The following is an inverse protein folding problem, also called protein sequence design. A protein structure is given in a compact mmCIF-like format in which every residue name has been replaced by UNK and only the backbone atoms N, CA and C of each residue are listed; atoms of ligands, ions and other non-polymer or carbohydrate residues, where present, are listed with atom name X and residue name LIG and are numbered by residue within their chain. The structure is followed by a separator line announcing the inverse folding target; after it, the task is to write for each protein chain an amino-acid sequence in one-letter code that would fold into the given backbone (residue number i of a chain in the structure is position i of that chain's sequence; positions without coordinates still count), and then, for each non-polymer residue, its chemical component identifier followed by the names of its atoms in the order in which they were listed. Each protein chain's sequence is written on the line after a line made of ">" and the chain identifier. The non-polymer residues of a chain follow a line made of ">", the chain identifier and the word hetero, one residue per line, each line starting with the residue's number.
data_IF_688498785763
#
_entry.id   IF_688498785763
#
_cell.length_a   1.000
_cell.length_b   1.000
_cell.length_c   1.000
_cell.angle_alpha   90.00
_cell.angle_beta   90.00
_cell.angle_gamma   90.00
#
_symmetry.space_group_name_H-M   'P 1'
#
loop_
_entity.id
_entity.type
_entity.pdbx_description
1 polymer ?
#
# COMPACT_ATOMS: atom_id res chain seq x y z
N UNK A 1 12.13 12.79 -12.24
CA UNK A 1 10.50 12.31 -12.31
C UNK A 1 10.46 11.37 -11.40
N UNK A 2 9.74 11.74 -10.14
CA UNK A 2 9.41 10.89 -9.07
C UNK A 2 8.91 9.48 -8.82
N UNK A 3 9.13 8.60 -8.82
CA UNK A 3 8.91 7.17 -8.90
C UNK A 3 7.95 6.56 -7.57
N UNK A 4 6.40 6.22 -8.18
CA UNK A 4 5.41 5.75 -6.96
C UNK A 4 4.76 4.42 -7.10
N UNK A 5 4.79 3.70 -6.04
CA UNK A 5 4.29 2.25 -6.23
C UNK A 5 2.73 2.28 -5.65
N UNK A 6 2.01 1.84 -6.04
CA UNK A 6 0.75 2.00 -5.89
C UNK A 6 0.20 0.48 -5.66
N UNK A 7 0.03 -0.28 -4.78
CA UNK A 7 -0.51 -1.65 -4.04
C UNK A 7 -1.91 -1.44 -4.66
N UNK A 8 -2.05 -3.01 -5.79
CA UNK A 8 -3.33 -2.60 -5.86
C UNK A 8 -3.55 -1.69 -7.33
N UNK A 9 -4.40 -2.89 -8.40
CA UNK A 9 -4.83 -2.02 -9.33
C UNK A 9 -6.63 -2.26 -10.01
N UNK A 10 -6.96 -2.17 -8.76
CA UNK A 10 -8.44 -2.38 -9.02
C UNK A 10 -9.52 -1.08 -9.33
N UNK A 11 -10.58 -1.31 -9.05
CA UNK A 11 -11.19 -0.33 -9.37
C UNK A 11 -11.11 0.84 -8.19
N UNK A 12 -11.06 0.61 -7.20
CA UNK A 12 -10.71 1.24 -6.06
C UNK A 12 -9.28 1.97 -5.82
N UNK A 13 -8.40 1.57 -6.38
CA UNK A 13 -7.03 1.61 -6.72
C UNK A 13 -6.87 3.16 -7.68
N UNK A 14 -7.96 2.97 -8.97
CA UNK A 14 -7.51 3.67 -10.18
C UNK A 14 -7.70 5.25 -9.87
N UNK A 15 -8.76 5.56 -9.23
CA UNK A 15 -8.65 7.27 -8.71
C UNK A 15 -7.15 7.22 -8.19
N UNK A 16 -6.56 6.70 -7.24
CA UNK A 16 -5.19 6.82 -7.10
C UNK A 16 -3.88 7.17 -8.35
N UNK A 17 -4.19 5.98 -8.88
CA UNK A 17 -3.07 5.86 -10.68
C UNK A 17 -3.70 7.12 -10.80
N UNK A 18 -4.48 7.33 -11.25
CA UNK A 18 -4.93 8.40 -11.96
C UNK A 18 -4.21 10.07 -11.76
N UNK A 19 -4.87 9.98 -10.30
CA UNK A 19 -4.52 11.47 -9.83
C UNK A 19 -2.53 11.35 -9.53
N UNK A 20 -1.78 10.52 -9.20
CA UNK A 20 -0.47 10.54 -9.42
C UNK A 20 -0.05 10.34 -10.83
N UNK A 21 -0.53 9.94 -11.64
CA UNK A 21 0.27 10.59 -12.99
C UNK A 21 -0.58 11.85 -13.52
N UNK A 22 -1.60 12.79 -12.98
CA UNK A 22 -1.69 14.33 -12.75
C UNK A 22 -0.98 14.57 -12.81
N UNK A 23 -0.21 14.61 -11.21
CA UNK A 23 0.60 15.42 -10.62
C UNK A 23 2.26 15.26 -11.28
N UNK A 24 2.30 14.07 -11.93
CA UNK A 24 3.58 14.14 -12.71
C UNK A 24 4.46 13.03 -12.29
N UNK A 25 3.69 12.31 -11.29
CA UNK A 25 4.33 10.98 -11.09
C UNK A 25 4.52 9.57 -12.29
N UNK A 26 6.00 9.18 -12.04
CA UNK A 26 6.16 7.40 -12.96
C UNK A 26 5.47 7.01 -12.00
N UNK A 27 4.13 6.22 -12.37
CA UNK A 27 3.49 5.06 -11.77
C UNK A 27 3.79 3.73 -12.05
N UNK A 28 4.10 3.20 -10.90
CA UNK A 28 3.97 2.02 -10.64
C UNK A 28 2.90 1.02 -9.75
N UNK A 29 2.33 0.05 -10.80
CA UNK A 29 1.57 -0.37 -10.36
C UNK A 29 1.78 -2.23 -9.79
N UNK A 30 1.12 -2.40 -8.83
CA UNK A 30 1.28 -4.13 -8.29
C UNK A 30 0.60 -4.61 -7.92
N UNK A 31 0.08 -5.80 -8.23
CA UNK A 31 -1.34 -6.18 -8.48
C UNK A 31 -1.49 -8.02 -8.48
N UNK A 32 -2.30 -8.54 -7.56
CA UNK A 32 -2.07 -10.18 -7.55
C UNK A 32 -2.33 -10.56 -8.67
N UNK A 33 -3.39 -9.93 -9.36
CA UNK A 33 -3.81 -10.66 -10.62
C UNK A 33 -3.54 -9.42 -11.92
N UNK A 34 -2.97 -10.08 -13.06
CA UNK A 34 -2.00 -9.53 -14.37
C UNK A 34 -3.67 -8.71 -14.77
N UNK A 35 -4.59 -9.05 -14.91
CA UNK A 35 -6.29 -8.88 -15.55
C UNK A 35 -7.04 -8.05 -14.22
N UNK A 36 -6.30 -6.76 -14.04
CA UNK A 36 -6.73 -5.66 -13.52
C UNK A 36 -6.90 -4.53 -14.10
N UNK A 37 -7.87 -3.03 -13.57
CA UNK A 37 -7.96 -2.28 -14.20
C UNK A 37 -6.70 -1.14 -14.55
N UNK A 38 -6.02 -1.20 -13.42
CA UNK A 38 -4.62 -0.10 -13.13
C UNK A 38 -3.62 -0.50 -14.27
N UNK A 39 -3.69 -1.49 -14.77
CA UNK A 39 -2.73 -1.87 -15.61
C UNK A 39 -2.93 -0.94 -16.73
N UNK A 40 -4.00 -0.59 -17.06
CA UNK A 40 -3.71 0.21 -18.72
C UNK A 40 -3.62 1.45 -18.55
N UNK A 41 -3.56 2.10 -17.23
CA UNK A 41 -3.16 3.64 -16.48
C UNK A 41 -1.51 3.99 -15.54
N UNK A 42 -1.02 2.43 -15.65
CA UNK A 42 0.06 3.03 -15.26
C UNK A 42 0.93 2.87 -16.04
N UNK A 43 2.78 3.23 -15.86
CA UNK A 43 3.98 3.48 -16.72
C UNK A 43 4.55 2.24 -16.40
N UNK A 44 4.34 1.53 -15.40
CA UNK A 44 5.01 0.03 -15.18
C UNK A 44 3.74 -0.48 -14.35
N UNK A 45 4.03 -2.41 -14.59
CA UNK A 45 3.21 -3.33 -13.54
C UNK A 45 3.79 -4.56 -13.61
N UNK A 46 3.29 -4.80 -12.05
CA UNK A 46 4.14 -5.65 -11.71
C UNK A 46 2.87 -6.79 -10.92
N UNK A 47 2.96 -7.93 -11.64
CA UNK A 47 2.47 -9.24 -10.82
C UNK A 47 2.55 -9.40 -9.58
N UNK A 48 2.22 -9.40 -8.42
CA UNK A 48 2.95 -10.22 -7.26
C UNK A 48 1.68 -10.32 -6.45
N UNK A 49 2.25 -11.11 -5.00
CA UNK A 49 1.43 -11.61 -3.90
C UNK A 49 1.07 -9.62 -3.27
N UNK A 50 0.33 -9.14 -3.27
CA UNK A 50 0.49 -7.59 -2.49
C UNK A 50 0.51 -7.80 -0.77
N UNK A 51 0.20 -9.00 -0.58
CA UNK A 51 0.61 -9.40 1.12
C UNK A 51 1.50 -9.71 1.50
N UNK A 52 2.43 -9.85 0.65
CA UNK A 52 3.84 -10.34 1.24
C UNK A 52 4.84 -9.13 1.00
N UNK A 53 5.20 -8.91 2.04
CA UNK A 53 6.32 -7.35 2.30
C UNK A 53 7.84 -7.78 1.53
N UNK A 54 7.96 -9.60 1.42
CA UNK A 54 9.13 -9.76 0.34
C UNK A 54 9.29 -9.63 -0.94
N UNK A 55 7.84 -9.57 -1.46
CA UNK A 55 7.49 -9.57 -2.66
C UNK A 55 7.69 -7.50 -2.72
N UNK A 56 6.86 -7.26 -2.37
CA UNK A 56 6.74 -5.49 -2.21
C UNK A 56 8.52 -5.24 -2.50
N UNK A 57 9.09 -5.23 -1.59
CA UNK A 57 10.11 -5.19 -1.41
C UNK A 57 11.39 -4.95 -2.59
N UNK A 58 10.86 -6.47 -3.09
CA UNK A 58 11.83 -6.96 -4.50
C UNK A 58 11.26 -5.78 -5.61
N UNK A 59 9.69 -5.57 -6.00
CA UNK A 59 9.59 -4.55 -6.71
C UNK A 59 9.95 -3.03 -6.03
N UNK A 60 10.03 -2.85 -5.02
CA UNK A 60 10.71 -1.30 -4.54
C UNK A 60 11.86 -1.21 -5.33
N UNK A 61 12.65 -1.76 -4.88
CA UNK A 61 13.83 -1.95 -5.17
C UNK A 61 14.35 -2.16 -6.75
N UNK A 62 13.62 -3.30 -7.59
CA UNK A 62 14.02 -3.35 -9.05
C UNK A 62 13.46 -1.87 -9.34
N UNK A 63 12.35 -1.25 -9.10
CA UNK A 63 11.76 -0.40 -9.88
C UNK A 63 12.45 1.01 -9.42
N UNK A 64 13.07 0.90 -8.62
CA UNK A 64 13.51 2.09 -7.63
C UNK A 64 12.68 3.20 -7.42
N UNK A 65 11.54 2.69 -6.49
CA UNK A 65 10.47 3.42 -6.18
C UNK A 65 10.53 4.37 -5.25
N UNK A 66 10.37 5.50 -4.92
CA UNK A 66 10.77 6.84 -4.07
C UNK A 66 9.45 6.88 -3.13
N UNK A 67 8.52 6.19 -3.20
CA UNK A 67 7.48 6.03 -2.41
C UNK A 67 6.38 4.88 -2.30
N UNK A 68 5.57 4.40 -1.87
CA UNK A 68 4.77 3.59 -1.97
C UNK A 68 3.65 3.66 -0.73
N UNK A 69 2.60 3.25 -2.23
CA UNK A 69 1.60 3.95 -1.16
C UNK A 69 0.16 2.96 -1.23
N UNK A 70 0.07 2.16 -0.55
CA UNK A 70 -1.17 1.79 -0.12
C UNK A 70 -2.99 1.99 0.42
N UNK A 71 -2.97 2.35 -1.11
CA UNK A 71 -4.40 2.72 -1.01
C UNK A 71 -5.83 2.30 -1.00
N UNK A 72 -7.14 1.99 -0.39
CA UNK A 72 -7.86 1.50 0.03
C UNK A 72 -8.03 -0.04 -0.05
N UNK A 73 -6.97 -0.54 0.43
CA UNK A 73 -6.29 -1.74 0.50
C UNK A 73 -5.81 -2.03 2.12
N UNK A 74 -6.90 -2.54 2.66
CA UNK A 74 -6.55 -2.92 4.37
C UNK A 74 -5.31 -4.24 4.45
N UNK A 75 -5.52 -5.33 3.37
CA UNK A 75 -4.76 -6.41 3.29
C UNK A 75 -2.98 -6.26 3.08
N UNK A 76 -3.13 -4.59 1.94
CA UNK A 76 -1.38 -4.54 2.08
C UNK A 76 -0.75 -3.43 3.03
N UNK A 77 -2.01 -3.06 3.63
CA UNK A 77 -1.50 -1.79 4.62
C UNK A 77 -0.22 -1.99 5.48
N UNK A 78 -0.36 -3.18 6.11
CA UNK A 78 0.75 -3.48 7.01
C UNK A 78 1.73 -4.20 6.41
N UNK A 79 1.91 -4.70 5.36
CA UNK A 79 3.20 -5.34 4.39
C UNK A 79 4.10 -3.89 3.86
N UNK A 80 2.73 -2.88 3.39
CA UNK A 80 3.58 -1.69 3.26
C UNK A 80 4.15 -1.08 3.90
N UNK A 81 3.74 -0.51 5.26
CA UNK A 81 4.87 -0.08 6.28
C UNK A 81 5.48 -0.83 6.61
N UNK A 82 5.83 -2.04 6.62
CA UNK A 82 7.11 -2.71 6.90
C UNK A 82 8.28 -2.36 5.89
N UNK A 83 7.63 -2.81 4.73
CA UNK A 83 8.68 -2.62 3.94
C UNK A 83 9.05 -0.58 3.52
N UNK A 84 8.36 -0.27 3.68
CA UNK A 84 8.69 1.44 3.77
C UNK A 84 9.57 1.63 4.98
N UNK A 85 9.46 1.30 6.28
CA UNK A 85 10.16 1.45 7.11
C UNK A 85 11.84 0.75 7.42
N UNK A 86 11.96 -0.69 6.47
CA UNK A 86 12.89 -1.03 6.55
C UNK A 86 13.80 -0.14 5.91
N UNK A 87 13.29 0.39 4.37
CA UNK A 87 13.66 0.92 3.48
C UNK A 87 14.05 2.77 3.50
N UNK A 88 13.32 2.85 4.94
CA UNK A 88 13.80 4.29 5.40
C UNK A 88 13.06 5.34 4.64
N UNK A 89 11.83 4.85 3.98
CA UNK A 89 10.40 5.41 2.92
C UNK A 89 9.49 6.10 4.20
N UNK A 90 9.03 7.26 4.17
CA UNK A 90 8.03 7.72 4.35
C UNK A 90 6.45 6.66 4.53
N UNK A 91 6.06 6.51 6.04
CA UNK A 91 5.28 5.64 6.09
C UNK A 91 4.59 5.88 7.43
N UNK A 92 3.65 5.39 7.64
CA UNK A 92 3.16 5.21 9.29
C UNK A 92 3.76 4.16 9.90
N UNK A 93 3.65 4.07 11.11
CA UNK A 93 4.30 3.15 12.01
C UNK A 93 4.03 1.71 11.86
N UNK A 94 4.65 0.77 11.78
CA UNK A 94 3.85 -0.52 11.54
C UNK A 94 2.85 -1.33 12.37
N UNK A 95 3.43 -0.92 13.01
CA UNK A 95 2.87 -1.01 14.98
C UNK A 95 1.47 -0.53 15.08
N UNK A 96 1.42 1.16 14.60
CA UNK A 96 -0.02 1.40 14.06
C UNK A 96 -0.84 1.61 13.25
N UNK A 97 -0.61 0.67 12.11
CA UNK A 97 -1.04 0.09 11.03
C UNK A 97 -1.73 -1.29 10.91
N UNK A 98 -0.89 -2.17 12.21
CA UNK A 98 -1.31 -3.36 12.36
C UNK A 98 -2.18 -2.36 13.65
N UNK A 99 -2.10 -2.37 14.43
CA UNK A 99 -3.68 -2.13 15.85
C UNK A 99 -4.87 -1.21 15.01
N UNK A 100 -5.03 -0.46 13.41
CA UNK A 100 -5.73 0.35 13.14
C UNK A 100 -6.31 -0.89 12.12
N UNK A 101 -5.43 -2.05 10.87
CA UNK A 101 -6.34 -2.92 10.46
C UNK A 101 -6.86 -4.07 11.26
N UNK A 102 -6.43 -4.40 12.33
CA UNK A 102 -6.85 -5.81 12.84
C UNK A 102 -7.92 -5.26 13.70
N UNK A 103 -9.28 -5.82 13.67
CA UNK A 103 -10.20 -5.23 14.06
C UNK A 103 -9.92 -5.67 15.51
N UNK A 104 -9.54 -6.70 16.03
CA UNK A 104 -9.17 -7.03 17.72
C UNK A 104 -8.29 -6.15 18.37
N UNK A 105 -7.21 -5.82 17.74
CA UNK A 105 -6.44 -5.12 18.34
C UNK A 105 -7.12 -3.46 18.20
N UNK A 106 -7.86 -3.09 17.19
CA UNK A 106 -8.49 -1.79 17.57
C UNK A 106 -9.39 -1.42 18.42
N UNK A 107 -10.33 -2.36 18.40
CA UNK A 107 -10.72 -2.84 19.87
C UNK A 107 -10.26 -2.28 21.13
N UNK A 108 -9.67 -3.64 21.14
CA UNK A 108 -8.66 -3.42 22.39
C UNK A 108 -8.04 -2.24 22.71
N UNK A 109 -7.36 -1.49 21.71
CA UNK A 109 -7.02 -0.13 22.05
C UNK A 109 -7.78 0.88 22.11
N UNK A 110 -8.81 1.16 22.20
CA UNK A 110 -9.99 2.40 22.19
C UNK A 110 -10.36 1.67 23.63
N UNK A 111 -10.36 0.41 23.87
CA UNK A 111 -10.78 0.35 25.43
C UNK A 111 -10.17 1.05 26.35
N UNK A 112 -8.45 0.40 25.37
CA UNK A 112 -6.97 0.85 26.68
C UNK A 112 -7.29 2.45 27.15
N UNK A 113 -7.71 3.42 26.11
CA UNK A 113 -7.49 4.62 26.20
C UNK A 113 -8.82 5.09 26.50
N UNK A 114 -10.02 4.41 27.05
CA UNK A 114 -11.25 5.01 27.81
C UNK A 114 -12.52 5.52 26.40
N UNK A 115 -12.27 4.84 24.74
CA UNK A 115 -13.22 5.09 24.31
C UNK A 115 -14.07 3.86 24.00
N UNK A 116 -14.96 4.18 23.49
CA UNK A 116 -16.39 3.11 23.00
C UNK A 116 -15.44 2.12 22.10
N UNK A 117 -16.07 0.92 22.57
CA UNK A 117 -15.69 -0.13 21.63
C UNK A 117 -16.98 -1.36 21.17
N UNK A 118 -17.17 -1.72 20.13
CA UNK A 118 -17.54 -3.06 19.77
C UNK A 118 -17.61 -4.47 20.78
N UNK A 119 -18.22 -4.99 21.45
CA UNK A 119 -17.77 -6.17 21.96
C UNK A 119 -17.29 -7.53 20.98
#
# INVERSE_FOLDING_TARGET
>A
MKRGLILGGNFLQLSAIRRAKELGYYVICANSFADCMGRDYCDEFHQIDTTSADEIMKVVVCSKADGLLSYASDVAALPAAIVCEKLNLPTNLSQSVEILTKKHLFCSFLRKIGLPSPN
#
